data_IF_752524447798
#
_entry.id   IF_752524447798
#
_cell.length_a   1.000
_cell.length_b   1.000
_cell.length_c   1.000
_cell.angle_alpha   90.00
_cell.angle_beta   90.00
_cell.angle_gamma   90.00
#
_symmetry.space_group_name_H-M   'P 1'
#
loop_
_entity.id
_entity.type
_entity.pdbx_description
1 polymer ?
#
# COMPACT_ATOMS: atom_id res chain seq x y z
N UNK A 1 -34.87 -1.81 2.42
CA UNK A 1 -33.15 -0.94 1.37
C UNK A 1 -33.50 0.16 2.93
N UNK A 2 -31.77 -0.19 3.67
CA UNK A 2 -31.13 0.97 4.65
C UNK A 2 -29.87 0.12 4.17
N UNK A 3 -29.44 1.80 3.83
CA UNK A 3 -27.62 1.94 3.65
C UNK A 3 -27.29 1.56 5.19
N UNK A 4 -26.04 0.94 4.59
CA UNK A 4 -25.13 0.26 5.76
C UNK A 4 -24.08 1.27 5.40
N UNK A 5 -24.02 2.31 5.05
CA UNK A 5 -22.49 3.20 5.50
C UNK A 5 -21.60 3.11 6.71
N UNK A 6 -20.58 1.90 7.19
CA UNK A 6 -19.98 2.07 8.38
C UNK A 6 -18.45 2.80 7.47
N UNK A 7 -18.33 3.37 8.51
CA UNK A 7 -16.72 4.29 8.62
C UNK A 7 -16.47 3.31 9.07
N UNK A 8 -15.04 3.14 8.56
CA UNK A 8 -13.89 2.33 9.61
C UNK A 8 -12.89 3.24 9.57
N UNK A 9 -13.28 3.19 11.09
CA UNK A 9 -11.65 3.45 11.91
C UNK A 9 -10.42 3.11 11.73
N UNK A 10 -9.50 3.58 11.40
CA UNK A 10 -8.17 3.05 11.59
C UNK A 10 -7.15 3.16 12.41
N UNK A 11 -7.34 1.79 13.43
CA UNK A 11 -6.47 1.88 14.22
C UNK A 11 -4.80 2.12 13.45
N UNK A 12 -3.91 2.67 14.38
CA UNK A 12 -2.31 3.26 14.01
C UNK A 12 -1.41 2.38 14.77
N UNK A 13 -1.42 1.26 14.86
CA UNK A 13 -0.03 0.92 16.04
C UNK A 13 1.13 0.57 15.28
N UNK A 14 2.57 1.41 15.89
CA UNK A 14 3.69 1.65 15.36
C UNK A 14 4.64 0.80 15.73
N UNK A 15 5.58 0.06 14.98
CA UNK A 15 6.70 -0.06 15.58
C UNK A 15 7.37 -1.28 16.32
N UNK A 16 8.74 -2.15 15.83
CA UNK A 16 8.71 -3.31 16.21
C UNK A 16 10.22 -3.68 15.78
N UNK A 17 11.58 -2.93 16.36
CA UNK A 17 12.47 -3.10 15.80
C UNK A 17 13.69 -4.10 15.04
N UNK A 18 14.46 -3.28 14.62
CA UNK A 18 15.57 -3.34 13.73
C UNK A 18 16.78 -4.46 14.79
N UNK A 19 17.72 -5.59 14.21
CA UNK A 19 18.39 -6.67 14.48
C UNK A 19 19.30 -6.68 13.28
N UNK A 20 20.52 -5.65 13.80
CA UNK A 20 21.66 -5.92 12.75
C UNK A 20 22.73 -6.06 13.73
N UNK A 21 22.98 -7.70 13.04
CA UNK A 21 24.77 -7.67 13.97
C UNK A 21 25.33 -8.62 12.69
N UNK A 22 26.47 -7.78 11.83
CA UNK A 22 27.21 -8.50 11.13
C UNK A 22 28.36 -8.98 12.41
N UNK A 23 29.56 -9.81 12.33
CA UNK A 23 30.92 -10.32 12.29
C UNK A 23 30.95 -11.25 12.07
N UNK A 24 31.46 -11.22 10.27
CA UNK A 24 33.10 -11.81 10.38
C UNK A 24 34.53 -11.35 10.45
N UNK A 25 34.40 -12.00 11.26
CA UNK A 25 36.43 -12.22 11.34
C UNK A 25 36.83 -14.09 11.51
N UNK A 26 37.57 -14.75 10.34
CA UNK A 26 38.18 -15.61 10.65
C UNK A 26 39.57 -15.59 9.46
N UNK A 27 40.59 -14.81 10.02
CA UNK A 27 42.03 -15.53 10.03
C UNK A 27 42.45 -16.27 9.05
N UNK A 28 43.44 -16.33 8.12
CA UNK A 28 43.99 -17.30 7.36
C UNK A 28 45.24 -17.99 8.05
N UNK A 29 45.36 -19.20 8.48
CA UNK A 29 46.37 -19.09 8.61
C UNK A 29 47.44 -20.75 7.85
N UNK A 30 48.32 -19.91 7.24
CA UNK A 30 49.34 -20.52 6.34
C UNK A 30 49.88 -22.27 6.79
N UNK A 31 49.91 -22.92 5.52
CA UNK A 31 51.31 -23.97 5.77
C UNK A 31 51.89 -24.63 7.52
N UNK A 32 51.28 -25.73 7.36
CA UNK A 32 53.02 -26.95 7.31
C UNK A 32 52.48 -28.32 7.61
N UNK A 33 52.73 -28.89 7.21
CA UNK A 33 52.32 -30.55 7.15
C UNK A 33 52.29 -31.54 8.51
N UNK A 34 51.94 -32.59 8.15
CA UNK A 34 51.75 -33.95 8.83
C UNK A 34 50.78 -34.91 8.67
N UNK A 35 50.88 -35.70 7.80
CA UNK A 35 49.91 -36.82 7.20
C UNK A 35 49.44 -37.66 7.35
N UNK A 36 49.64 -38.00 8.37
CA UNK A 36 49.00 -39.21 9.54
C UNK A 36 48.03 -39.06 10.57
N UNK A 37 47.99 -37.66 11.33
CA UNK A 37 47.23 -37.48 12.48
C UNK A 37 46.12 -36.67 11.92
N UNK A 38 45.78 -36.62 10.94
CA UNK A 38 44.76 -35.89 10.49
C UNK A 38 43.08 -36.46 10.67
N UNK A 39 43.20 -37.74 10.91
CA UNK A 39 42.18 -38.96 10.29
C UNK A 39 41.46 -39.20 12.04
N UNK A 40 42.27 -39.54 12.71
CA UNK A 40 42.03 -39.54 13.80
C UNK A 40 41.32 -38.28 14.50
N UNK A 41 41.67 -37.19 14.78
CA UNK A 41 41.66 -35.61 14.95
C UNK A 41 39.84 -35.36 14.03
N UNK A 42 39.93 -36.05 13.10
CA UNK A 42 38.77 -35.42 12.30
C UNK A 42 37.48 -36.96 12.44
N UNK A 43 38.26 -37.68 13.45
CA UNK A 43 37.20 -38.84 13.53
C UNK A 43 36.56 -38.33 15.58
N UNK A 44 37.33 -37.97 15.99
CA UNK A 44 37.39 -37.77 17.72
C UNK A 44 36.81 -36.03 17.29
N UNK A 45 36.71 -35.13 16.90
CA UNK A 45 35.53 -34.09 16.26
C UNK A 45 34.22 -34.19 16.03
N UNK A 46 34.74 -35.47 14.75
CA UNK A 46 33.08 -35.83 14.35
C UNK A 46 32.50 -36.60 15.41
N UNK A 47 32.93 -37.33 16.39
CA UNK A 47 32.27 -38.33 17.11
C UNK A 47 31.90 -36.56 18.48
N UNK A 48 32.47 -35.62 18.93
CA UNK A 48 32.52 -34.58 19.37
C UNK A 48 31.22 -33.99 18.99
N UNK A 49 30.83 -33.68 17.70
CA UNK A 49 30.53 -32.76 17.08
C UNK A 49 28.73 -33.41 16.70
N UNK A 50 28.53 -34.86 17.07
CA UNK A 50 27.26 -35.67 16.70
C UNK A 50 26.21 -35.23 17.54
N UNK A 51 26.34 -34.89 18.79
CA UNK A 51 25.63 -34.65 19.73
C UNK A 51 24.45 -33.43 19.93
N UNK A 52 24.86 -32.21 18.99
CA UNK A 52 24.12 -31.35 18.97
C UNK A 52 22.50 -31.25 17.95
N UNK A 53 22.42 -32.23 17.67
CA UNK A 53 20.59 -32.10 17.51
C UNK A 53 19.96 -31.98 18.34
N UNK A 54 20.25 -30.52 18.54
CA UNK A 54 18.96 -30.34 19.91
C UNK A 54 17.42 -29.93 18.83
N UNK A 55 16.68 -31.35 19.63
CA UNK A 55 15.28 -31.62 19.42
C UNK A 55 14.91 -30.40 19.85
N UNK A 56 14.36 -29.43 19.21
CA UNK A 56 13.38 -28.27 19.27
C UNK A 56 12.01 -29.30 19.37
N UNK A 57 11.76 -28.99 20.65
CA UNK A 57 10.65 -30.35 20.75
C UNK A 57 9.28 -30.06 19.80
N UNK A 58 8.37 -30.92 19.83
CA UNK A 58 7.27 -30.64 18.64
C UNK A 58 6.56 -29.66 19.20
N UNK A 59 6.53 -29.10 20.31
CA UNK A 59 5.56 -27.77 20.62
C UNK A 59 6.14 -26.64 19.99
N UNK A 60 7.38 -26.45 19.88
CA UNK A 60 8.16 -25.28 19.50
C UNK A 60 8.12 -25.36 17.83
N UNK A 61 8.69 -25.85 17.41
CA UNK A 61 7.67 -26.76 15.76
C UNK A 61 6.27 -25.91 15.45
N UNK A 62 5.86 -26.16 16.78
CA UNK A 62 3.98 -25.94 16.28
C UNK A 62 4.01 -24.57 15.71
N UNK A 63 4.40 -24.28 17.54
CA UNK A 63 4.04 -22.31 17.23
C UNK A 63 4.82 -21.76 16.48
N UNK A 64 5.80 -21.82 15.80
CA UNK A 64 6.67 -21.34 14.65
C UNK A 64 5.60 -21.23 13.49
N UNK A 65 4.91 -22.38 13.53
CA UNK A 65 4.20 -22.88 11.97
C UNK A 65 2.93 -22.17 12.42
N UNK A 66 2.35 -22.12 13.52
CA UNK A 66 1.65 -21.23 13.72
C UNK A 66 0.97 -19.60 13.07
N UNK A 67 2.38 -19.09 14.31
CA UNK A 67 2.78 -18.00 13.34
C UNK A 67 3.03 -17.87 11.90
N UNK A 68 3.74 -18.70 11.46
CA UNK A 68 3.72 -18.41 9.83
C UNK A 68 2.54 -18.69 9.36
N UNK A 69 1.47 -19.58 9.78
CA UNK A 69 0.31 -19.39 9.23
C UNK A 69 -0.58 -18.12 9.44
N UNK A 70 -0.61 -17.57 10.80
CA UNK A 70 -1.09 -16.36 11.05
C UNK A 70 -0.70 -15.11 10.16
N UNK A 71 0.79 -15.14 10.09
CA UNK A 71 1.60 -14.20 8.96
C UNK A 71 1.05 -14.36 7.46
N UNK A 72 0.83 -15.22 6.94
CA UNK A 72 0.07 -15.87 5.93
C UNK A 72 -0.95 -15.36 5.62
N UNK A 73 -1.68 -15.90 6.71
CA UNK A 73 -3.36 -15.31 6.98
C UNK A 73 -3.56 -13.83 6.97
N UNK A 74 -2.53 -12.64 7.45
CA UNK A 74 -2.70 -11.56 7.20
C UNK A 74 -2.23 -11.03 6.03
N UNK A 75 -0.90 -11.10 5.70
CA UNK A 75 -0.46 -10.95 3.93
C UNK A 75 -2.01 -11.48 3.09
N UNK A 76 -2.51 -12.30 2.98
CA UNK A 76 -3.48 -12.43 2.29
C UNK A 76 -4.49 -11.20 2.39
N UNK A 77 -5.14 -11.62 3.64
CA UNK A 77 -6.32 -9.94 3.94
C UNK A 77 -5.86 -9.01 3.48
N UNK A 78 -4.32 -8.48 4.01
CA UNK A 78 -3.95 -7.35 2.98
C UNK A 78 -3.83 -7.27 1.72
N UNK A 79 -3.56 -8.26 0.80
CA UNK A 79 -3.48 -8.13 -0.50
C UNK A 79 -5.18 -8.17 -1.00
N UNK A 80 -6.17 -9.12 -0.20
CA UNK A 80 -7.37 -8.62 -0.53
C UNK A 80 -7.86 -7.18 -0.22
N UNK A 81 -7.76 -6.57 0.66
CA UNK A 81 -8.14 -5.01 1.13
C UNK A 81 -7.33 -4.37 -0.14
N UNK A 82 -6.47 -4.61 -0.39
CA UNK A 82 -5.51 -3.44 -1.48
C UNK A 82 -6.25 -3.50 -2.75
N UNK A 83 -6.53 -5.30 -3.04
CA UNK A 83 -7.21 -5.29 -4.53
C UNK A 83 -8.74 -4.81 -4.88
N UNK A 84 -9.31 -5.04 -3.62
CA UNK A 84 -10.70 -4.19 -2.92
C UNK A 84 -10.65 -2.21 -3.18
N UNK A 85 -9.62 -1.84 -2.57
CA UNK A 85 -9.28 -0.86 -2.76
C UNK A 85 -8.90 -0.27 -4.12
N UNK A 86 -8.22 -0.57 -4.82
CA UNK A 86 -7.89 -0.86 -6.07
C UNK A 86 -9.39 -0.94 -7.12
N UNK A 87 -9.67 -1.93 -6.85
CA UNK A 87 -11.47 -2.49 -7.47
C UNK A 87 -12.23 -0.83 -7.43
N UNK A 88 -12.29 -0.43 -6.04
CA UNK A 88 -12.66 1.14 -5.52
C UNK A 88 -12.39 1.90 -6.66
N UNK A 89 -11.22 2.21 -6.86
CA UNK A 89 -10.63 3.59 -7.04
C UNK A 89 -9.79 4.43 -6.02
N UNK A 90 -10.24 3.81 -4.82
CA UNK A 90 -9.25 4.63 -3.96
C UNK A 90 -7.75 4.75 -3.73
N UNK A 91 -7.22 3.61 -4.89
CA UNK A 91 -6.03 3.94 -4.60
C UNK A 91 -5.24 4.66 -5.43
N UNK A 92 -5.93 5.61 -5.95
CA UNK A 92 -5.70 7.03 -6.54
C UNK A 92 -6.18 8.15 -5.85
N UNK A 93 -6.74 8.17 -4.59
CA UNK A 93 -7.26 9.26 -3.15
C UNK A 93 -6.00 9.10 -2.92
N UNK A 94 -5.72 10.51 -2.05
CA UNK A 94 -4.61 10.65 -1.23
C UNK A 94 -5.43 10.11 0.17
N UNK A 95 -4.62 9.14 1.16
CA UNK A 95 -5.52 8.70 2.23
C UNK A 95 -5.58 9.41 3.57
N UNK A 96 -5.15 11.13 3.47
CA UNK A 96 -5.60 11.35 4.52
C UNK A 96 -6.80 12.08 3.76
N UNK A 97 -7.17 13.29 3.60
CA UNK A 97 -8.18 14.04 3.15
C UNK A 97 -9.04 13.21 2.03
N UNK A 98 -8.44 12.15 0.86
CA UNK A 98 -9.22 11.60 0.02
C UNK A 98 -9.24 12.47 -1.20
N UNK A 99 -8.26 13.64 -1.09
CA UNK A 99 -8.33 14.43 -2.57
C UNK A 99 -7.50 13.65 -4.11
N UNK A 100 -7.88 13.68 -4.71
CA UNK A 100 -6.88 13.29 -5.66
C UNK A 100 -6.17 14.86 -6.48
N UNK A 101 -5.08 14.20 -6.45
CA UNK A 101 -3.82 15.70 -6.38
C UNK A 101 -4.10 16.42 -7.98
N UNK A 102 -3.91 15.25 -9.04
CA UNK A 102 -3.94 15.85 -9.96
C UNK A 102 -5.68 16.49 -10.42
N UNK A 103 -6.80 16.24 -10.16
CA UNK A 103 -7.69 17.15 -9.70
C UNK A 103 -7.98 18.39 -9.03
N UNK A 104 -7.15 18.12 -7.77
CA UNK A 104 -6.63 19.83 -7.73
C UNK A 104 -6.03 20.78 -8.15
N UNK A 105 -4.97 20.30 -8.68
CA UNK A 105 -4.37 21.01 -9.54
C UNK A 105 -4.57 21.78 -11.05
N UNK A 106 -5.80 20.95 -11.45
CA UNK A 106 -6.21 21.10 -12.43
C UNK A 106 -7.31 22.71 -11.94
N UNK A 107 -8.18 22.19 -10.96
CA UNK A 107 -9.29 23.07 -10.26
C UNK A 107 -8.66 24.25 -10.01
N UNK A 108 -7.07 24.22 -8.88
CA UNK A 108 -6.92 25.23 -9.07
C UNK A 108 -5.88 26.39 -9.73
N UNK A 109 -5.48 25.62 -10.90
CA UNK A 109 -5.34 26.70 -12.17
C UNK A 109 -6.38 27.23 -13.26
N UNK A 110 -7.35 26.54 -12.41
CA UNK A 110 -9.09 27.76 -13.34
C UNK A 110 -8.81 28.64 -11.92
N UNK A 111 -8.88 28.42 -11.10
CA UNK A 111 -9.19 29.65 -10.07
C UNK A 111 -8.64 30.72 -9.68
N UNK A 112 -8.95 31.98 -9.88
CA UNK A 112 -8.75 33.47 -9.61
C UNK A 112 -7.56 33.56 -8.76
N UNK A 113 -8.19 33.22 -7.34
CA UNK A 113 -7.29 32.98 -6.26
C UNK A 113 -6.86 31.31 -5.84
N UNK A 114 -5.69 30.92 -6.35
CA UNK A 114 -5.74 29.46 -6.13
C UNK A 114 -5.21 29.12 -4.47
N UNK A 115 -4.90 30.49 -3.70
CA UNK A 115 -4.51 29.61 -2.27
C UNK A 115 -6.10 29.39 -1.79
N UNK A 116 -7.04 30.20 -2.10
CA UNK A 116 -8.47 29.94 -1.05
C UNK A 116 -9.09 28.89 -1.46
N UNK A 117 -8.13 27.78 -2.11
CA UNK A 117 -8.98 26.51 -2.40
C UNK A 117 -9.19 26.00 -1.02
N UNK A 118 -10.36 25.04 -1.03
CA UNK A 118 -10.48 24.25 0.37
C UNK A 118 -11.06 22.59 -0.38
N UNK A 119 -10.27 21.32 -0.02
CA UNK A 119 -11.02 20.47 -0.19
C UNK A 119 -12.30 19.92 0.66
N UNK A 120 -13.54 19.72 0.13
CA UNK A 120 -14.50 19.10 0.71
C UNK A 120 -14.49 17.52 0.62
N UNK A 121 -14.49 16.89 -0.53
CA UNK A 121 -15.25 15.82 -0.41
C UNK A 121 -14.94 15.76 -1.74
N UNK A 122 -14.36 13.98 -2.30
CA UNK A 122 -14.33 13.23 -3.53
C UNK A 122 -15.17 12.29 -3.39
N UNK A 123 -15.94 11.70 -4.40
CA UNK A 123 -16.82 10.55 -4.70
C UNK A 123 -15.99 10.22 -5.95
N UNK A 124 -15.84 8.44 -6.10
CA UNK A 124 -15.69 8.07 -7.25
C UNK A 124 -16.48 6.74 -7.62
N UNK A 125 -17.08 7.48 -8.95
CA UNK A 125 -18.22 6.17 -9.41
C UNK A 125 -17.62 4.79 -9.86
N UNK A 126 -18.72 4.02 -10.40
CA UNK A 126 -18.09 2.95 -10.94
C UNK A 126 -17.39 2.82 -12.26
N UNK A 127 -16.64 2.00 -12.25
CA UNK A 127 -15.58 1.65 -13.61
C UNK A 127 -16.59 1.45 -15.08
N UNK A 128 -16.05 2.37 -15.64
CA UNK A 128 -16.81 2.07 -16.97
C UNK A 128 -15.86 1.09 -17.86
N UNK A 129 -16.17 0.85 -19.43
CA UNK A 129 -15.80 0.10 -20.26
C UNK A 129 -14.69 0.87 -20.87
N UNK A 130 -14.11 2.09 -20.94
CA UNK A 130 -13.33 2.68 -21.13
C UNK A 130 -11.86 2.59 -20.09
N UNK A 131 -12.33 2.01 -19.22
CA UNK A 131 -11.06 1.59 -18.19
C UNK A 131 -10.88 3.17 -17.04
N UNK A 132 -12.27 3.91 -17.28
CA UNK A 132 -11.82 5.84 -16.82
C UNK A 132 -13.25 5.61 -15.92
N UNK A 133 -13.07 6.21 -14.34
CA UNK A 133 -13.82 6.36 -13.33
C UNK A 133 -14.42 7.56 -13.62
N UNK A 134 -15.42 8.14 -13.54
CA UNK A 134 -16.02 9.54 -13.16
C UNK A 134 -16.03 9.41 -11.77
N UNK A 135 -15.06 10.83 -11.55
CA UNK A 135 -14.63 11.56 -10.16
C UNK A 135 -15.52 12.69 -9.83
N UNK A 136 -16.24 12.95 -8.86
CA UNK A 136 -16.77 14.11 -8.52
C UNK A 136 -16.04 14.67 -7.42
N UNK A 137 -15.24 15.81 -7.42
CA UNK A 137 -15.09 16.62 -5.77
C UNK A 137 -15.99 18.16 -5.87
N UNK A 138 -15.87 18.04 -4.60
CA UNK A 138 -16.37 19.27 -3.99
C UNK A 138 -15.73 19.84 -3.11
N UNK A 139 -15.70 21.35 -3.14
CA UNK A 139 -14.24 22.52 -2.88
C UNK A 139 -15.12 23.61 -2.25
N UNK A 140 -14.43 24.27 -1.53
CA UNK A 140 -14.62 25.82 -1.31
C UNK A 140 -13.36 26.37 -2.13
N UNK A 141 -14.11 27.58 -2.63
CA UNK A 141 -12.82 28.67 -3.34
C UNK A 141 -13.58 30.35 -2.82
N UNK A 142 -12.67 31.17 -2.80
CA UNK A 142 -12.64 32.36 -3.49
C UNK A 142 -13.55 33.09 -4.64
N UNK A 143 -14.93 33.42 -5.00
CA UNK A 143 -15.25 33.80 -5.88
C UNK A 143 -14.59 35.51 -6.37
N UNK A 144 -15.53 35.64 -7.87
CA UNK A 144 -14.97 36.89 -8.29
C UNK A 144 -15.41 38.15 -6.81
N UNK A 145 -15.60 38.55 -6.01
CA UNK A 145 -16.16 39.26 -4.92
C UNK A 145 -15.69 39.20 -3.92
N UNK A 146 -14.77 37.76 -3.42
CA UNK A 146 -13.91 37.63 -2.08
C UNK A 146 -14.99 37.17 -1.26
N UNK A 147 -15.96 36.18 -2.04
CA UNK A 147 -16.33 35.35 -1.15
C UNK A 147 -16.18 34.14 -1.30
N UNK A 148 -16.51 33.04 0.12
CA UNK A 148 -15.89 31.84 -0.17
C UNK A 148 -17.47 31.04 -0.62
N UNK A 149 -17.43 30.43 -2.18
CA UNK A 149 -18.38 29.61 -2.86
C UNK A 149 -18.40 28.03 -2.35
N UNK A 150 -19.17 27.09 -2.30
CA UNK A 150 -18.78 25.61 -2.86
C UNK A 150 -19.07 25.25 -3.86
N UNK A 151 -18.05 24.54 -4.83
CA UNK A 151 -18.62 24.50 -6.21
C UNK A 151 -18.37 22.98 -6.07
N UNK A 152 -18.82 22.25 -7.71
CA UNK A 152 -18.51 20.39 -7.84
C UNK A 152 -17.89 20.53 -8.88
N UNK A 153 -16.75 19.79 -9.10
CA UNK A 153 -16.28 19.56 -10.54
C UNK A 153 -16.29 18.31 -11.00
N UNK A 154 -16.45 17.89 -11.95
CA UNK A 154 -16.66 16.21 -12.54
C UNK A 154 -15.66 15.85 -13.24
N UNK A 155 -14.67 14.80 -13.19
CA UNK A 155 -13.46 14.60 -14.26
C UNK A 155 -13.31 12.87 -14.64
N UNK A 156 -12.84 12.62 -15.42
CA UNK A 156 -12.67 10.78 -15.75
C UNK A 156 -11.31 10.38 -15.34
N UNK A 157 -11.07 9.70 -14.69
CA UNK A 157 -9.67 9.05 -13.80
C UNK A 157 -9.81 7.74 -14.33
N UNK A 158 -8.67 7.70 -15.00
CA UNK A 158 -7.77 6.59 -15.41
C UNK A 158 -7.46 5.35 -14.34
N UNK A 159 -8.05 4.16 -13.97
CA UNK A 159 -7.95 3.12 -13.34
C UNK A 159 -7.07 2.68 -13.01
N UNK A 160 -5.53 2.80 -14.09
CA UNK A 160 -4.27 2.03 -13.31
C UNK A 160 -3.23 3.37 -13.40
N UNK A 161 -3.24 4.19 -14.07
CA UNK A 161 -2.37 5.56 -13.94
C UNK A 161 -2.49 6.78 -13.11
N UNK A 162 -3.98 6.40 -12.40
CA UNK A 162 -4.23 7.77 -11.97
C UNK A 162 -4.69 9.03 -12.58
N UNK A 163 -4.52 9.05 -13.94
CA UNK A 163 -4.58 10.18 -14.80
C UNK A 163 -6.22 10.82 -14.65
N UNK A 164 -6.22 11.95 -14.82
CA UNK A 164 -7.38 12.86 -14.02
C UNK A 164 -7.39 13.82 -15.31
N UNK A 165 -8.58 14.32 -15.97
CA UNK A 165 -9.32 14.93 -16.86
C UNK A 165 -10.29 15.39 -16.25
N UNK A 166 -10.56 17.02 -16.11
CA UNK A 166 -11.82 17.62 -15.88
C UNK A 166 -13.01 17.51 -17.18
N UNK A 167 -13.80 17.30 -16.77
CA UNK A 167 -15.00 16.90 -17.81
C UNK A 167 -16.04 18.50 -17.66
N UNK A 168 -15.95 19.16 -18.43
CA UNK A 168 -16.38 20.61 -18.60
C UNK A 168 -17.71 20.20 -19.08
N UNK A 169 -17.81 19.68 -20.47
CA UNK A 169 -19.38 19.42 -21.38
C UNK A 169 -19.54 17.99 -20.99
N UNK A 170 -21.58 18.77 -20.84
CA UNK A 170 -22.14 17.00 -20.42
C UNK A 170 -22.19 15.96 -21.56
N UNK A 171 -21.30 16.16 -23.23
CA UNK A 171 -21.30 15.84 -24.11
C UNK A 171 -20.17 14.63 -24.01
N UNK A 172 -19.16 14.82 -23.24
CA UNK A 172 -17.64 14.24 -22.73
C UNK A 172 -18.41 13.19 -21.80
N UNK A 173 -19.31 13.33 -20.65
CA UNK A 173 -19.95 12.30 -19.67
C UNK A 173 -20.46 11.46 -20.61
N UNK A 174 -21.14 11.45 -22.13
CA UNK A 174 -21.86 10.44 -22.53
C UNK A 174 -20.71 9.66 -23.47
N UNK A 175 -19.80 10.00 -23.63
CA UNK A 175 -18.76 9.79 -24.22
C UNK A 175 -17.85 8.99 -23.47
N UNK A 176 -17.84 8.89 -22.28
CA UNK A 176 -17.51 7.77 -21.49
C UNK A 176 -18.49 7.15 -20.68
N UNK A 177 -19.76 7.20 -20.42
CA UNK A 177 -20.55 6.80 -19.70
C UNK A 177 -21.51 5.70 -21.43
N UNK A 178 -21.00 4.66 -21.56
CA UNK A 178 -21.25 4.01 -22.72
C UNK A 178 -23.04 3.82 -22.42
N UNK A 179 -23.78 4.34 -23.23
CA UNK A 179 -25.69 4.80 -23.76
C UNK A 179 -25.80 3.20 -23.72
N UNK A 180 -26.18 2.37 -22.60
CA UNK A 180 -26.95 1.00 -23.00
C UNK A 180 -27.32 0.64 -24.01
#
# INVERSE_FOLDING_TARGET
MHDDIRYYERDRTLGGHMSKKVQSEFASPLLYGAGLGLLAVIVWVGLTFAGGRENHGPAEAAEVAQEDAERAQAAIDTAARRAAERAKGFHCLSAWDGSHTGLVDQVKTGLRNPTSFEHSSTEVGPLLRTNNRPIKMVYRAENGFGGMNVETVWGAMDQDTCGVTIISDPAQIEQLLPAE
#
